data_IF_701053805900
#
_entry.id   IF_701053805900
#
_cell.length_a   1.000
_cell.length_b   1.000
_cell.length_c   1.000
_cell.angle_alpha   90.00
_cell.angle_beta   90.00
_cell.angle_gamma   90.00
#
_symmetry.space_group_name_H-M   'P 1'
#
loop_
_entity.id
_entity.type
_entity.pdbx_description
1 polymer ?
#
# COMPACT_ATOMS: atom_id res chain seq x y z
N UNK A 1 5.62 12.45 -34.86
CA UNK A 1 5.91 11.69 -33.51
C UNK A 1 4.65 11.99 -32.23
N UNK A 2 4.36 13.28 -31.92
CA UNK A 2 3.39 13.67 -31.00
C UNK A 2 2.31 13.07 -31.32
N UNK A 3 1.90 13.60 -32.42
CA UNK A 3 0.65 13.13 -32.79
C UNK A 3 0.17 12.08 -32.75
N UNK A 4 0.95 10.57 -33.16
CA UNK A 4 0.59 9.48 -32.93
C UNK A 4 0.67 8.86 -31.33
N UNK A 5 1.42 9.46 -30.37
CA UNK A 5 1.36 9.54 -28.73
C UNK A 5 0.06 9.86 -28.36
N UNK A 6 -0.29 10.83 -28.99
CA UNK A 6 -1.53 12.20 -28.16
C UNK A 6 -3.10 10.96 -28.84
N UNK A 7 -2.78 10.61 -29.98
CA UNK A 7 -4.03 9.57 -30.71
C UNK A 7 -3.69 8.30 -29.60
N UNK A 8 -2.45 7.46 -29.69
CA UNK A 8 -2.59 6.27 -28.55
C UNK A 8 -3.00 6.52 -27.64
N UNK A 9 -3.12 7.19 -26.74
CA UNK A 9 -3.25 7.74 -25.46
C UNK A 9 -4.95 8.23 -25.54
N UNK A 10 -5.42 9.27 -26.56
CA UNK A 10 -6.53 8.92 -26.14
C UNK A 10 -7.82 7.69 -26.60
N UNK A 11 -7.34 7.24 -27.73
CA UNK A 11 -8.25 5.35 -27.99
C UNK A 11 -7.92 4.33 -26.57
N UNK A 12 -6.59 4.90 -25.55
CA UNK A 12 -6.40 3.92 -24.52
C UNK A 12 -7.63 3.99 -23.79
N UNK A 13 -7.78 5.62 -23.80
CA UNK A 13 -8.78 6.40 -22.53
C UNK A 13 -10.01 5.85 -22.81
N UNK A 14 -10.24 5.97 -24.30
CA UNK A 14 -11.68 6.14 -24.85
C UNK A 14 -12.32 3.96 -24.56
N UNK A 15 -11.12 3.51 -25.04
CA UNK A 15 -11.16 2.08 -24.12
C UNK A 15 -11.87 1.81 -22.74
N UNK A 16 -10.88 2.36 -21.71
CA UNK A 16 -11.28 2.18 -20.37
C UNK A 16 -12.29 2.57 -19.91
N UNK A 17 -12.93 3.50 -20.74
CA UNK A 17 -13.86 4.06 -20.49
C UNK A 17 -15.33 3.28 -20.88
N UNK A 18 -14.95 2.64 -21.63
CA UNK A 18 -15.99 1.49 -22.55
C UNK A 18 -15.89 0.37 -21.39
N UNK A 19 -15.26 0.09 -20.38
CA UNK A 19 -14.57 -1.36 -19.75
C UNK A 19 -15.37 -0.49 -18.46
N UNK A 20 -15.36 1.17 -18.01
CA UNK A 20 -16.00 1.37 -16.70
C UNK A 20 -16.95 1.27 -16.97
N UNK A 21 -17.86 1.55 -17.83
CA UNK A 21 -19.48 1.91 -18.32
C UNK A 21 -19.76 0.27 -18.27
N UNK A 22 -19.12 -1.05 -18.55
CA UNK A 22 -19.27 -2.29 -18.24
C UNK A 22 -19.84 -2.74 -16.83
N UNK A 23 -18.30 -2.23 -16.61
CA UNK A 23 -18.09 -2.53 -15.02
C UNK A 23 -19.04 -1.59 -13.98
N UNK A 24 -19.63 -0.97 -14.44
CA UNK A 24 -20.45 0.27 -13.65
C UNK A 24 -21.60 -1.10 -13.22
N UNK A 25 -22.10 -1.31 -14.84
CA UNK A 25 -23.41 -2.20 -14.75
C UNK A 25 -23.44 -3.34 -13.74
N UNK A 26 -22.03 -4.11 -13.79
CA UNK A 26 -22.23 -5.20 -13.78
C UNK A 26 -21.61 -5.38 -11.83
N UNK A 27 -21.24 -4.40 -11.82
CA UNK A 27 -20.83 -4.13 -10.29
C UNK A 27 -22.76 -3.25 -9.53
N UNK A 28 -23.33 -2.72 -10.43
CA UNK A 28 -24.66 -3.02 -9.66
C UNK A 28 -25.34 -4.07 -9.77
N UNK A 29 -25.36 -4.70 -10.73
CA UNK A 29 -26.03 -6.21 -10.86
C UNK A 29 -25.70 -7.02 -9.47
N UNK A 30 -24.38 -7.39 -8.94
CA UNK A 30 -23.68 -7.54 -8.06
C UNK A 30 -23.94 -6.77 -6.79
N UNK A 31 -23.96 -5.15 -6.09
CA UNK A 31 -24.80 -5.01 -5.49
C UNK A 31 -26.21 -5.59 -5.14
N UNK A 32 -26.64 -5.59 -5.88
CA UNK A 32 -28.65 -5.88 -6.20
C UNK A 32 -28.71 -7.55 -5.85
N UNK A 33 -28.09 -8.20 -5.97
CA UNK A 33 -28.07 -9.54 -5.81
C UNK A 33 -27.44 -9.66 -4.17
N UNK A 34 -26.69 -8.67 -3.44
CA UNK A 34 -26.19 -8.84 -2.29
C UNK A 34 -25.08 -9.90 -2.03
N UNK A 35 -24.51 -9.45 -1.03
CA UNK A 35 -23.25 -10.03 -0.47
C UNK A 35 -23.41 -11.92 -0.50
N UNK A 36 -24.69 -12.29 0.09
CA UNK A 36 -24.97 -14.15 0.19
C UNK A 36 -24.68 -14.24 -1.74
N UNK A 37 -25.25 -13.82 -2.17
CA UNK A 37 -25.77 -14.30 -3.29
C UNK A 37 -24.14 -14.00 -4.36
N UNK A 38 -23.58 -12.96 -4.21
CA UNK A 38 -21.96 -12.49 -4.42
C UNK A 38 -21.24 -13.42 -4.42
N UNK A 39 -21.52 -14.17 -2.76
CA UNK A 39 -20.43 -15.09 -2.48
C UNK A 39 -20.90 -16.15 -2.81
N UNK A 40 -22.08 -16.92 -3.25
CA UNK A 40 -22.47 -18.34 -3.75
C UNK A 40 -22.31 -18.18 -5.60
N UNK A 41 -21.58 -16.53 -6.18
CA UNK A 41 -21.47 -16.73 -7.33
C UNK A 41 -20.20 -17.21 -7.91
N UNK A 42 -20.34 -18.16 -9.33
CA UNK A 42 -19.07 -18.90 -9.28
C UNK A 42 -17.70 -17.71 -9.82
N UNK A 43 -16.63 -18.34 -9.65
CA UNK A 43 -15.61 -17.45 -9.91
C UNK A 43 -15.42 -17.21 -11.14
N UNK A 44 -15.48 -18.26 -12.12
CA UNK A 44 -15.93 -17.85 -13.42
C UNK A 44 -16.34 -16.49 -13.87
N UNK A 45 -17.58 -15.91 -13.30
CA UNK A 45 -18.64 -14.82 -13.56
C UNK A 45 -16.98 -13.71 -12.96
N UNK A 46 -16.36 -13.46 -12.21
CA UNK A 46 -15.35 -12.81 -11.94
C UNK A 46 -14.39 -12.93 -12.74
N UNK A 47 -14.02 -14.02 -13.55
CA UNK A 47 -13.08 -14.29 -14.38
C UNK A 47 -13.17 -13.62 -15.84
N UNK A 48 -14.63 -13.66 -16.43
CA UNK A 48 -14.75 -12.72 -17.58
C UNK A 48 -14.94 -11.49 -17.30
N UNK A 49 -15.06 -10.75 -16.12
CA UNK A 49 -15.43 -9.57 -16.20
C UNK A 49 -14.16 -8.98 -16.12
N UNK A 50 -13.20 -9.34 -15.48
CA UNK A 50 -11.84 -9.51 -15.51
C UNK A 50 -11.14 -9.44 -16.61
N UNK A 51 -11.05 -10.55 -17.62
CA UNK A 51 -10.58 -10.60 -18.76
C UNK A 51 -11.09 -9.83 -20.10
N UNK A 52 -12.47 -9.25 -20.16
CA UNK A 52 -12.99 -7.77 -20.76
C UNK A 52 -12.85 -6.69 -19.99
N UNK A 53 -12.05 -6.39 -19.20
CA UNK A 53 -11.37 -5.45 -18.06
C UNK A 53 -9.82 -5.29 -18.79
N UNK A 54 -9.20 -6.61 -18.93
CA UNK A 54 -7.95 -6.75 -19.53
C UNK A 54 -8.39 -6.34 -21.11
N UNK A 55 -9.09 -6.60 -21.82
CA UNK A 55 -8.84 -6.30 -23.59
C UNK A 55 -9.58 -4.81 -23.39
N UNK A 56 -10.16 -4.16 -22.35
CA UNK A 56 -10.12 -3.03 -22.18
C UNK A 56 -9.47 -2.04 -22.30
N UNK A 57 -7.70 -2.64 -21.73
CA UNK A 57 -6.65 -2.03 -21.46
C UNK A 57 -6.96 -0.97 -19.79
N UNK A 58 -7.76 -1.53 -18.67
CA UNK A 58 -7.52 -1.09 -17.79
C UNK A 58 -7.59 -2.60 -16.60
N UNK A 59 -6.25 -3.10 -16.55
CA UNK A 59 -5.83 -4.12 -15.61
C UNK A 59 -5.68 -4.17 -14.49
N UNK A 60 -5.71 -2.78 -13.28
CA UNK A 60 -5.56 -2.55 -12.46
C UNK A 60 -7.20 -2.63 -11.96
N UNK A 61 -8.29 -2.27 -12.70
CA UNK A 61 -9.68 -2.42 -12.33
C UNK A 61 -10.01 -4.45 -12.31
N UNK A 62 -9.20 -4.57 -13.28
CA UNK A 62 -9.11 -6.41 -13.50
C UNK A 62 -8.78 -7.17 -12.22
N UNK A 63 -7.61 -6.74 -11.61
CA UNK A 63 -7.46 -6.85 -10.53
C UNK A 63 -7.96 -6.77 -9.44
N UNK A 64 -8.69 -5.76 -9.00
CA UNK A 64 -9.97 -5.46 -8.20
C UNK A 64 -11.08 -6.23 -8.28
N UNK A 65 -11.35 -6.42 -9.28
CA UNK A 65 -12.78 -7.64 -9.80
C UNK A 65 -12.10 -8.86 -9.17
N UNK A 66 -10.88 -9.58 -9.58
CA UNK A 66 -10.36 -10.58 -9.16
C UNK A 66 -10.26 -10.87 -7.49
N UNK A 67 -10.11 -9.70 -7.00
CA UNK A 67 -9.80 -9.47 -5.65
C UNK A 67 -11.50 -10.04 -5.32
N UNK A 68 -12.46 -9.13 -5.48
CA UNK A 68 -13.41 -8.99 -5.06
C UNK A 68 -14.16 -10.73 -4.84
N UNK A 69 -13.80 -11.53 -6.11
CA UNK A 69 -14.40 -13.04 -6.36
C UNK A 69 -13.58 -13.86 -5.27
N UNK A 70 -12.00 -13.58 -4.90
CA UNK A 70 -11.37 -14.07 -3.87
C UNK A 70 -11.64 -13.83 -2.45
N UNK A 71 -12.53 -12.62 -1.71
CA UNK A 71 -12.99 -12.54 -0.62
C UNK A 71 -13.73 -13.59 -0.13
N UNK A 72 -14.93 -14.09 -0.45
CA UNK A 72 -15.73 -14.85 0.20
C UNK A 72 -15.32 -16.21 0.93
N UNK A 73 -15.84 -16.37 2.34
CA UNK A 73 -14.92 -17.32 2.80
C UNK A 73 -13.75 -17.34 3.79
N UNK A 74 -13.08 -16.25 3.34
CA UNK A 74 -11.77 -16.20 3.30
C UNK A 74 -11.53 -15.70 5.46
N UNK A 75 -11.88 -15.22 5.58
CA UNK A 75 -12.22 -14.75 7.38
C UNK A 75 -13.59 -14.45 7.91
N UNK A 76 -13.96 -14.49 8.71
CA UNK A 76 -15.42 -14.00 9.54
C UNK A 76 -15.71 -13.05 8.66
N UNK A 77 -14.61 -11.70 8.93
CA UNK A 77 -15.09 -10.46 8.32
C UNK A 77 -14.94 -9.93 6.75
N UNK A 78 -15.50 -11.32 6.04
CA UNK A 78 -15.33 -11.08 4.69
C UNK A 78 -16.30 -10.46 3.96
N UNK A 79 -18.04 -10.69 4.79
CA UNK A 79 -18.98 -9.50 4.11
C UNK A 79 -18.70 -7.77 3.96
N UNK A 80 -17.49 -7.69 5.37
CA UNK A 80 -17.30 -6.11 5.63
C UNK A 80 -16.58 -5.72 4.46
N UNK A 81 -15.07 -6.73 4.51
CA UNK A 81 -13.85 -6.13 3.44
C UNK A 81 -14.57 -6.25 2.10
N UNK A 82 -15.61 -7.25 1.37
CA UNK A 82 -16.60 -7.14 0.47
C UNK A 82 -17.06 -6.18 0.20
N UNK A 83 -18.05 -5.34 0.81
CA UNK A 83 -18.49 -4.27 1.00
C UNK A 83 -17.81 -3.08 0.33
N UNK A 84 -16.75 -2.67 1.62
CA UNK A 84 -15.71 -1.80 1.13
C UNK A 84 -15.21 -2.01 -0.02
N UNK A 85 -14.56 -2.99 -0.42
CA UNK A 85 -13.97 -3.45 -1.61
C UNK A 85 -15.15 -2.72 -3.29
N UNK A 86 -16.13 -2.97 -2.84
CA UNK A 86 -17.17 -2.78 -3.34
C UNK A 86 -17.58 -0.82 -4.04
N UNK A 87 -17.40 -0.90 -2.25
CA UNK A 87 -17.85 1.26 -2.77
C UNK A 87 -16.24 1.72 -2.61
N UNK A 88 -15.39 1.10 -2.56
CA UNK A 88 -14.24 1.38 -2.89
C UNK A 88 -13.66 1.69 -4.80
N UNK A 89 -14.35 0.50 -5.18
CA UNK A 89 -14.17 0.03 -7.00
C UNK A 89 -15.62 1.12 -7.59
N UNK A 90 -17.10 1.48 -7.04
CA UNK A 90 -17.89 2.45 -7.35
C UNK A 90 -17.20 3.35 -7.62
N UNK A 91 -16.83 4.11 -5.87
CA UNK A 91 -15.92 5.48 -6.35
C UNK A 91 -14.91 5.71 -7.46
N UNK A 92 -14.03 4.69 -7.26
CA UNK A 92 -13.07 4.97 -8.57
C UNK A 92 -13.62 5.00 -9.79
N UNK A 93 -14.24 4.01 -10.18
CA UNK A 93 -15.51 4.34 -11.28
C UNK A 93 -15.57 5.69 -11.83
N UNK A 94 -16.87 5.96 -10.44
CA UNK A 94 -17.53 7.66 -10.71
C UNK A 94 -16.08 8.52 -10.43
N UNK A 95 -15.19 8.49 -10.35
CA UNK A 95 -13.75 9.47 -10.40
C UNK A 95 -12.95 9.40 -11.73
N UNK A 96 -13.37 8.32 -12.28
CA UNK A 96 -12.58 8.17 -13.50
C UNK A 96 -13.56 8.64 -14.48
N UNK A 97 -15.08 8.61 -14.64
CA UNK A 97 -16.05 9.37 -15.50
C UNK A 97 -15.87 10.88 -15.43
N UNK A 98 -15.62 11.19 -13.98
CA UNK A 98 -14.90 12.67 -13.77
C UNK A 98 -13.75 13.04 -13.64
N UNK A 99 -13.25 12.16 -13.84
CA UNK A 99 -10.72 12.00 -13.97
C UNK A 99 -10.49 14.07 -14.62
N UNK A 100 -11.19 14.80 -15.46
CA UNK A 100 -11.12 15.95 -15.78
C UNK A 100 -10.91 16.83 -14.65
N UNK A 101 -12.19 16.58 -13.93
CA UNK A 101 -12.54 17.58 -12.75
C UNK A 101 -12.03 17.07 -11.56
N UNK A 102 -10.84 16.57 -11.75
CA UNK A 102 -10.34 16.09 -10.03
C UNK A 102 -8.77 16.78 -10.17
N UNK A 103 -8.24 17.13 -9.22
CA UNK A 103 -7.38 17.53 -8.93
C UNK A 103 -6.19 16.90 -9.64
N UNK A 104 -4.88 17.29 -10.23
CA UNK A 104 -4.19 17.16 -10.71
C UNK A 104 -3.22 15.49 -10.48
N UNK A 105 -3.16 15.68 -8.57
CA UNK A 105 -2.27 14.44 -7.94
C UNK A 105 -3.91 13.29 -7.88
N UNK A 106 -5.04 13.83 -7.67
CA UNK A 106 -6.08 12.87 -7.72
C UNK A 106 -6.31 11.94 -9.15
N UNK A 107 -6.28 12.83 -9.99
CA UNK A 107 -6.05 12.20 -11.13
C UNK A 107 -5.00 11.44 -11.47
N UNK A 108 -3.74 11.42 -11.18
CA UNK A 108 -2.47 10.30 -11.42
C UNK A 108 -3.02 9.82 -10.27
N UNK A 109 -3.51 9.53 -9.02
CA UNK A 109 -3.77 8.17 -8.47
C UNK A 109 -5.02 7.18 -9.23
N UNK A 110 -6.47 7.88 -9.37
CA UNK A 110 -6.90 7.70 -10.41
C UNK A 110 -6.47 6.59 -11.37
N UNK A 111 -5.75 7.49 -12.79
CA UNK A 111 -4.83 7.07 -13.39
C UNK A 111 -4.19 5.25 -12.95
N UNK A 112 -3.37 5.57 -11.72
CA UNK A 112 -2.62 4.69 -11.95
C UNK A 112 -3.55 3.43 -11.15
N UNK A 113 -4.93 3.24 -10.50
CA UNK A 113 -5.33 2.39 -10.23
C UNK A 113 -6.09 1.57 -11.17
N UNK A 114 -6.20 2.32 -12.21
CA UNK A 114 -7.31 1.72 -13.40
C UNK A 114 -5.74 0.72 -14.40
N UNK A 115 -4.49 0.99 -14.05
CA UNK A 115 -3.30 1.07 -14.83
C UNK A 115 -2.61 1.41 -15.73
N UNK A 116 -2.87 3.29 -15.47
CA UNK A 116 -2.21 3.86 -16.45
C UNK A 116 -1.08 4.51 -15.60
N UNK A 117 0.39 3.65 -15.43
CA UNK A 117 1.27 4.02 -14.54
C UNK A 117 2.04 5.00 -15.31
N UNK A 118 2.87 6.05 -14.47
CA UNK A 118 3.81 6.57 -14.60
C UNK A 118 5.14 6.20 -15.22
N UNK A 119 5.76 6.64 -16.42
CA UNK A 119 7.03 5.59 -16.62
C UNK A 119 8.08 6.42 -15.63
N UNK A 120 8.93 5.48 -15.56
CA UNK A 120 10.30 5.45 -14.71
C UNK A 120 10.88 7.02 -15.20
N UNK A 121 11.16 7.24 -16.63
CA UNK A 121 12.01 8.16 -16.99
C UNK A 121 11.11 9.79 -16.55
N UNK A 122 9.99 9.65 -16.85
CA UNK A 122 9.01 10.89 -16.14
C UNK A 122 8.84 11.19 -14.78
N UNK A 123 9.00 10.32 -13.82
CA UNK A 123 9.80 10.41 -12.57
C UNK A 123 10.73 11.26 -12.46
N UNK A 124 11.94 10.20 -13.23
CA UNK A 124 13.37 10.91 -13.12
C UNK A 124 13.46 12.31 -13.27
N UNK A 125 12.48 12.81 -14.34
CA UNK A 125 13.10 14.00 -14.64
C UNK A 125 11.99 15.04 -13.91
N UNK A 126 11.73 14.29 -12.82
CA UNK A 126 11.35 15.83 -11.87
C UNK A 126 12.39 16.19 -10.56
N UNK A 127 11.86 17.08 -10.30
CA UNK A 127 13.43 17.65 -9.49
C UNK A 127 13.37 16.88 -8.10
N UNK A 128 14.48 16.04 -8.25
CA UNK A 128 15.14 15.31 -6.69
C UNK A 128 14.65 16.14 -5.28
N UNK A 129 13.83 15.00 -4.81
CA UNK A 129 14.76 15.30 -2.97
C UNK A 129 15.36 14.76 -2.58
N UNK A 130 16.60 16.00 -2.19
CA UNK A 130 17.66 15.28 -1.15
C UNK A 130 17.78 15.58 0.09
N UNK A 131 17.67 14.28 0.61
CA UNK A 131 17.89 13.97 1.65
C UNK A 131 18.65 12.68 2.50
N UNK A 132 18.83 13.08 3.51
CA UNK A 132 19.28 11.43 4.62
C UNK A 132 18.21 10.46 4.77
N UNK A 133 17.89 9.38 4.20
CA UNK A 133 17.30 8.55 4.32
C UNK A 133 17.23 7.72 5.48
N UNK A 134 16.37 7.29 6.37
CA UNK A 134 16.81 6.43 7.33
C UNK A 134 15.84 4.77 6.56
N UNK A 135 16.44 3.72 6.64
CA UNK A 135 15.82 2.67 5.99
C UNK A 135 15.31 1.82 7.11
N UNK A 136 14.15 2.24 7.38
CA UNK A 136 13.40 1.91 8.41
C UNK A 136 12.42 0.48 8.70
N UNK A 137 12.36 0.01 7.12
CA UNK A 137 11.95 -1.52 6.74
C UNK A 137 11.49 -1.59 5.85
N UNK A 138 11.76 -3.04 5.58
CA UNK A 138 11.62 -4.02 4.40
C UNK A 138 10.57 -4.98 4.35
N UNK A 139 9.91 -5.67 3.37
CA UNK A 139 9.00 -6.30 3.37
C UNK A 139 9.08 -6.86 1.71
N UNK A 140 9.17 -8.46 1.40
CA UNK A 140 8.76 -9.14 0.58
C UNK A 140 7.47 -9.88 0.25
N UNK A 141 6.62 -9.51 -0.90
CA UNK A 141 5.51 -9.77 -0.88
C UNK A 141 5.91 -10.73 -2.06
N UNK A 142 5.30 -12.04 -1.97
CA UNK A 142 5.55 -13.23 -3.03
C UNK A 142 4.43 -13.18 -3.44
N UNK A 143 4.10 -13.28 -5.01
CA UNK A 143 3.17 -13.26 -5.79
C UNK A 143 3.57 -14.55 -6.66
N UNK A 144 2.26 -15.55 -7.26
CA UNK A 144 2.58 -15.90 -8.51
C UNK A 144 3.65 -16.08 -9.39
N UNK A 145 3.76 -14.85 -9.95
CA UNK A 145 4.87 -14.67 -11.29
C UNK A 145 5.20 -13.54 -11.04
N UNK A 146 5.40 -12.82 -9.43
CA UNK A 146 6.45 -11.70 -9.82
C UNK A 146 6.55 -11.71 -7.90
N UNK A 147 7.56 -11.06 -7.72
CA UNK A 147 7.89 -10.76 -6.10
C UNK A 147 8.33 -9.29 -6.01
N UNK A 148 7.62 -8.46 -4.76
CA UNK A 148 7.82 -7.00 -4.79
C UNK A 148 8.20 -6.80 -3.20
N UNK A 149 9.41 -6.30 -3.36
CA UNK A 149 9.98 -6.06 -2.25
C UNK A 149 9.54 -3.97 -2.40
N UNK A 150 8.95 -4.01 -1.01
CA UNK A 150 8.65 -2.59 -0.25
C UNK A 150 9.69 -2.21 0.65
N UNK A 151 10.54 -1.19 0.39
CA UNK A 151 11.32 -0.88 0.92
C UNK A 151 10.89 0.62 1.60
N UNK A 152 11.23 0.90 2.90
CA UNK A 152 10.36 2.05 3.44
C UNK A 152 11.69 3.17 4.04
N UNK A 153 11.49 4.53 3.95
CA UNK A 153 12.31 5.34 3.66
C UNK A 153 11.88 6.36 4.86
N UNK A 154 12.30 7.07 5.98
CA UNK A 154 12.40 8.01 6.53
C UNK A 154 13.27 8.94 6.06
N UNK A 155 12.78 10.06 5.90
CA UNK A 155 13.71 11.48 5.62
C UNK A 155 14.25 12.23 6.71
N UNK A 156 15.32 12.36 6.96
CA UNK A 156 15.37 12.95 8.37
C UNK A 156 14.97 14.52 8.31
N UNK A 157 15.59 15.13 7.20
CA UNK A 157 15.48 16.90 6.78
C UNK A 157 14.29 17.21 6.83
N UNK A 158 13.45 16.47 5.52
CA UNK A 158 12.25 16.53 5.24
C UNK A 158 11.23 16.20 6.16
N UNK A 159 11.63 15.37 7.07
CA UNK A 159 10.70 14.50 7.98
C UNK A 159 9.14 14.12 6.76
N UNK A 160 9.44 13.30 5.92
CA UNK A 160 8.81 13.03 5.15
C UNK A 160 8.98 11.09 5.06
N UNK A 161 8.01 10.24 4.37
CA UNK A 161 8.10 9.25 4.30
C UNK A 161 8.09 8.85 2.88
N UNK A 162 8.77 7.78 2.38
CA UNK A 162 9.14 7.21 0.86
C UNK A 162 8.95 5.91 1.23
N UNK A 163 8.70 5.18 -0.19
CA UNK A 163 8.39 3.90 -0.22
C UNK A 163 8.72 3.53 -1.56
N UNK A 164 10.04 3.18 -1.53
CA UNK A 164 11.00 2.16 -2.73
C UNK A 164 10.09 0.98 -3.30
N UNK A 165 10.02 0.72 -4.60
CA UNK A 165 9.30 -0.83 -4.90
C UNK A 165 10.30 -1.27 -6.13
N UNK A 166 10.87 -2.50 -5.70
CA UNK A 166 11.38 -3.68 -6.39
C UNK A 166 10.64 -5.01 -7.10
N UNK A 167 10.90 -5.23 -8.01
CA UNK A 167 9.92 -6.43 -8.96
C UNK A 167 11.23 -6.96 -9.21
N UNK A 168 10.72 -8.53 -8.92
CA UNK A 168 11.73 -9.68 -9.12
C UNK A 168 10.42 -10.74 -10.41
N UNK A 169 10.58 -11.04 -11.74
CA UNK A 169 10.02 -11.58 -12.82
C UNK A 169 10.41 -12.79 -12.77
N UNK A 170 9.64 -13.82 -12.89
CA UNK A 170 10.31 -15.00 -13.66
C UNK A 170 11.45 -15.74 -12.86
N UNK A 171 11.75 -15.46 -11.46
CA UNK A 171 12.55 -16.02 -10.81
C UNK A 171 14.21 -15.41 -10.33
N UNK A 172 14.05 -13.73 -11.22
CA UNK A 172 15.17 -13.01 -11.14
C UNK A 172 15.15 -12.81 -9.52
N UNK A 173 16.65 -12.33 -9.40
CA UNK A 173 16.69 -11.60 -7.70
C UNK A 173 16.21 -10.67 -7.54
N UNK A 174 15.76 -9.98 -7.10
CA UNK A 174 15.53 -8.40 -6.19
C UNK A 174 16.60 -7.96 -6.24
N UNK A 175 16.82 -6.42 -6.75
CA UNK A 175 17.95 -5.69 -6.84
C UNK A 175 18.79 -5.25 -5.25
N UNK A 176 19.94 -5.60 -5.14
CA UNK A 176 20.31 -5.05 -3.34
C UNK A 176 20.18 -3.80 -3.79
N UNK A 177 19.21 -3.41 -1.93
CA UNK A 177 19.31 -1.96 -1.85
C UNK A 177 19.82 -2.38 -0.44
N UNK A 178 20.27 -1.01 0.09
CA UNK A 178 20.81 -0.26 1.37
C UNK A 178 20.08 -1.20 2.40
N UNK A 179 20.64 -1.88 3.27
CA UNK A 179 19.95 -3.22 4.30
C UNK A 179 19.16 -2.15 5.14
N UNK A 180 17.73 -2.46 5.79
CA UNK A 180 17.24 -1.51 7.00
C UNK A 180 18.10 -1.94 8.46
N UNK A 181 18.25 -0.43 8.69
CA UNK A 181 18.72 -0.04 10.26
C UNK A 181 20.15 0.92 9.39
N UNK A 182 19.77 1.24 8.48
CA UNK A 182 21.01 2.01 7.87
C UNK A 182 20.38 3.62 7.28
N UNK A 183 21.20 4.78 7.54
CA UNK A 183 20.81 6.36 6.95
C UNK A 183 21.79 6.41 5.72
N UNK A 184 21.11 6.39 4.68
CA UNK A 184 21.52 6.63 3.61
C UNK A 184 21.27 8.14 2.70
N UNK A 185 22.84 8.79 2.44
CA UNK A 185 22.25 10.30 1.92
C UNK A 185 22.23 9.57 0.13
N UNK A 186 20.98 10.48 -0.43
CA UNK A 186 20.83 10.09 -1.44
C UNK A 186 19.55 10.91 -2.36
N UNK A 187 19.07 11.52 -3.51
CA UNK A 187 18.27 12.15 -4.04
C UNK A 187 17.07 11.38 -4.62
N UNK A 188 15.85 11.30 -4.48
CA UNK A 188 14.54 10.62 -4.39
C UNK A 188 13.43 11.56 -5.34
N UNK A 189 13.68 10.73 -6.37
CA UNK A 189 12.19 11.10 -6.95
C UNK A 189 10.67 10.72 -7.20
N UNK A 190 10.12 11.41 -6.46
CA UNK A 190 8.63 10.80 -6.15
C UNK A 190 7.55 11.16 -7.15
N UNK A 191 6.35 9.78 -7.80
CA UNK A 191 5.59 9.56 -8.22
C UNK A 191 4.33 10.87 -8.16
N UNK A 192 3.50 10.83 -8.83
CA UNK A 192 2.42 11.59 -8.74
C UNK A 192 1.70 10.97 -7.98
N UNK A 193 0.30 11.95 -7.23
CA UNK A 193 -0.24 11.22 -6.02
C UNK A 193 -0.58 12.13 -5.00
N UNK A 194 -1.97 12.01 -4.29
CA UNK A 194 -2.34 12.28 -3.48
C UNK A 194 -1.57 12.55 -2.18
N UNK A 195 -0.84 11.37 -2.16
CA UNK A 195 -0.19 11.22 -0.65
C UNK A 195 1.30 11.07 -0.78
N UNK A 196 1.70 11.11 -2.07
CA UNK A 196 3.29 11.18 -2.79
C UNK A 196 4.04 10.30 -2.08
N UNK A 197 4.02 8.94 -1.87
CA UNK A 197 4.89 7.73 -0.77
C UNK A 197 6.02 7.05 -1.81
N UNK A 198 5.47 6.57 -3.14
CA UNK A 198 6.11 6.42 -3.91
C UNK A 198 7.46 6.73 -4.52
N UNK A 199 9.04 6.62 -4.35
CA UNK A 199 9.61 7.01 -5.09
C UNK A 199 10.66 6.58 -5.44
N UNK A 200 11.77 7.00 -6.25
CA UNK A 200 12.78 6.45 -7.31
C UNK A 200 13.83 7.18 -6.78
N UNK A 201 15.36 6.32 -6.37
CA UNK A 201 16.22 7.26 -6.25
C UNK A 201 17.02 7.41 -7.56
N UNK A 202 17.34 8.64 -7.91
CA UNK A 202 18.11 9.11 -8.89
C UNK A 202 19.56 8.62 -8.82
N UNK A 203 20.14 8.42 -7.88
CA UNK A 203 21.80 7.97 -7.49
C UNK A 203 22.14 7.28 -6.80
N UNK A 204 23.40 7.06 -6.60
CA UNK A 204 23.85 5.79 -5.72
C UNK A 204 23.23 6.11 -4.45
N UNK A 205 22.76 5.46 -3.90
CA UNK A 205 22.29 5.44 -2.06
C UNK A 205 24.19 5.43 -1.33
N UNK A 206 24.73 6.67 -0.66
CA UNK A 206 25.56 6.38 0.18
C UNK A 206 25.28 5.94 1.46
N UNK A 207 25.65 5.31 2.40
CA UNK A 207 25.38 5.16 3.33
C UNK A 207 26.84 5.41 4.21
N UNK A 208 25.92 6.67 5.23
CA UNK A 208 26.38 7.68 6.27
C UNK A 208 26.15 7.20 7.63
N UNK A 209 25.37 6.07 7.88
CA UNK A 209 25.22 5.65 9.41
C UNK A 209 23.71 4.59 9.53
N UNK A 210 23.72 4.94 10.98
CA UNK A 210 22.86 3.98 10.93
C UNK A 210 21.34 4.52 11.95
N UNK A 211 20.43 3.71 11.63
CA UNK A 211 19.68 4.08 12.35
C UNK A 211 19.39 4.06 13.81
N UNK A 212 19.33 5.00 14.75
CA UNK A 212 19.20 4.98 16.00
C UNK A 212 17.95 5.46 16.76
N UNK A 213 16.93 6.15 16.03
CA UNK A 213 15.78 6.59 16.11
C UNK A 213 14.59 6.47 15.39
N UNK A 214 13.46 6.04 15.64
CA UNK A 214 12.07 5.99 14.77
C UNK A 214 11.59 7.46 15.21
N UNK A 215 10.92 8.00 13.78
CA UNK A 215 9.95 9.32 13.78
C UNK A 215 8.52 8.80 14.82
N UNK A 216 8.78 8.14 16.05
CA UNK A 216 7.35 7.73 16.72
C UNK A 216 6.56 8.12 16.77
N UNK A 217 5.29 8.39 16.63
CA UNK A 217 4.33 8.87 17.28
C UNK A 217 3.53 7.69 18.24
N UNK A 218 2.23 8.64 19.19
CA UNK A 218 1.14 8.10 19.83
C UNK A 218 0.25 7.43 18.38
N UNK A 219 -0.52 6.11 19.05
CA UNK A 219 -1.51 5.81 18.16
C UNK A 219 -2.46 6.74 17.23
N UNK A 220 -2.88 8.08 18.20
CA UNK A 220 -4.09 8.76 17.55
C UNK A 220 -2.94 9.76 16.61
N UNK A 221 -1.52 9.70 16.70
CA UNK A 221 -0.78 10.76 15.55
C UNK A 221 -1.13 10.07 14.24
N UNK A 222 -0.90 8.75 14.45
CA UNK A 222 -1.26 7.18 12.82
C UNK A 222 -2.47 7.62 12.47
N UNK A 223 -3.46 7.70 13.63
CA UNK A 223 -4.68 7.79 12.83
C UNK A 223 -5.13 9.23 12.59
N UNK A 224 -4.56 9.99 13.28
CA UNK A 224 -4.74 11.83 12.34
C UNK A 224 -4.36 11.87 11.19
N UNK A 225 -3.14 11.33 10.88
CA UNK A 225 -2.33 11.43 9.61
C UNK A 225 -3.16 10.34 8.79
N UNK A 226 -3.53 8.97 9.05
CA UNK A 226 -3.60 8.26 8.28
C UNK A 226 -5.36 8.93 7.52
N UNK A 227 -6.49 9.58 8.58
CA UNK A 227 -7.34 10.05 8.71
C UNK A 227 -7.52 11.40 7.34
N UNK A 228 -6.58 12.41 7.71
CA UNK A 228 -6.11 12.79 6.81
C UNK A 228 -5.37 12.65 5.19
N UNK A 229 -4.64 11.39 4.74
CA UNK A 229 -4.32 10.97 4.19
C UNK A 229 -5.60 10.16 2.99
N UNK A 230 -6.56 9.86 3.66
CA UNK A 230 -7.73 9.03 3.09
C UNK A 230 -8.68 10.23 2.53
N UNK A 231 -8.67 11.41 3.06
CA UNK A 231 -9.50 12.47 2.87
C UNK A 231 -9.31 13.04 1.43
N UNK A 232 -7.52 12.92 1.25
CA UNK A 232 -6.98 13.15 -0.05
C UNK A 232 -6.98 11.61 -1.34
N UNK A 233 -7.18 10.87 -0.55
CA UNK A 233 -6.83 9.51 -1.47
C UNK A 233 -7.63 8.42 -0.46
N UNK A 234 -8.82 8.45 -1.27
CA UNK A 234 -10.00 7.28 -0.54
C UNK A 234 -9.30 5.73 -0.74
N UNK A 235 -8.56 5.88 -1.48
CA UNK A 235 -7.97 4.17 -1.86
C UNK A 235 -6.78 4.39 -1.83
N UNK A 236 -6.34 4.71 -0.61
CA UNK A 236 -5.19 4.83 0.06
C UNK A 236 -5.16 3.21 1.16
N UNK A 237 -4.17 2.32 -0.08
CA UNK A 237 -4.67 0.87 1.01
C UNK A 237 -3.46 0.49 2.27
N UNK A 238 -2.49 1.55 2.26
CA UNK A 238 -1.27 1.48 3.36
C UNK A 238 -0.96 2.50 3.61
N UNK A 239 -0.52 2.99 4.85
CA UNK A 239 0.48 4.08 5.35
C UNK A 239 1.54 3.90 6.01
N UNK A 240 2.52 3.93 6.06
CA UNK A 240 3.66 4.01 6.94
C UNK A 240 3.63 4.90 8.12
N UNK A 241 3.85 4.20 9.64
CA UNK A 241 3.95 4.50 11.03
C UNK A 241 4.98 4.37 11.80
N UNK A 242 5.20 4.80 12.63
CA UNK A 242 6.39 4.62 13.62
C UNK A 242 5.75 5.08 15.21
N UNK A 243 5.53 4.00 15.44
CA UNK A 243 4.48 3.89 16.94
C UNK A 243 5.71 4.34 18.36
N UNK A 244 5.69 4.90 19.28
CA UNK A 244 6.29 5.14 20.17
C UNK A 244 6.14 4.53 21.20
N UNK A 245 6.74 3.66 22.15
CA UNK A 245 6.14 3.58 23.83
C UNK A 245 5.18 2.69 23.91
N UNK A 246 5.07 1.36 22.79
CA UNK A 246 4.20 0.20 22.38
C UNK A 246 4.44 -0.73 23.43
N UNK A 247 3.09 -1.02 24.02
CA UNK A 247 3.15 -2.32 24.88
C UNK A 247 2.57 -3.40 23.94
N UNK A 248 3.01 -4.23 24.21
CA UNK A 248 2.88 -5.65 23.37
C UNK A 248 1.80 -6.68 24.23
N UNK A 249 0.73 -6.82 23.71
CA UNK A 249 -0.46 -7.70 24.81
C UNK A 249 -1.34 -8.62 24.34
N UNK A 250 -2.00 -9.94 24.70
CA UNK A 250 -3.37 -10.36 24.30
C UNK A 250 -4.72 -9.12 24.17
N UNK A 251 -5.17 -9.61 22.95
CA UNK A 251 -6.34 -9.09 23.22
C UNK A 251 -7.62 -9.55 22.83
N UNK A 252 -8.89 -9.50 22.61
CA UNK A 252 -10.37 -10.35 22.39
C UNK A 252 -9.93 -11.37 21.04
N UNK A 253 -10.51 -12.65 21.25
CA UNK A 253 -10.03 -13.63 20.16
C UNK A 253 -8.96 -14.20 20.05
N UNK A 254 -7.92 -13.79 21.02
CA UNK A 254 -6.52 -14.58 21.08
C UNK A 254 -5.51 -12.99 19.66
N UNK A 255 -5.76 -12.20 20.17
CA UNK A 255 -5.01 -11.14 18.81
C UNK A 255 -4.41 -10.65 19.38
N UNK A 256 -3.55 -10.75 18.57
CA UNK A 256 -2.35 -9.30 18.98
C UNK A 256 -2.47 -8.01 18.99
N UNK A 257 -2.19 -7.05 20.14
CA UNK A 257 -2.53 -5.72 20.31
C UNK A 257 -1.19 -4.98 20.60
N UNK A 258 -1.04 -3.87 20.17
CA UNK A 258 -0.08 -2.98 20.70
C UNK A 258 -1.12 -1.34 20.93
N UNK A 259 -0.04 -1.07 22.34
CA UNK A 259 -0.90 -0.14 23.25
C UNK A 259 0.06 0.76 23.64
N UNK A 260 -0.47 2.29 23.08
CA UNK A 260 0.58 3.32 23.76
C UNK A 260 0.27 3.87 25.30
N UNK A 261 1.13 4.77 25.67
CA UNK A 261 1.00 5.40 26.68
C UNK A 261 -0.14 5.99 27.21
N UNK A 262 -1.36 6.06 26.48
CA UNK A 262 -2.63 6.52 26.07
C UNK A 262 -3.41 5.41 26.70
N UNK A 263 -3.21 4.31 26.58
CA UNK A 263 -3.82 3.56 27.04
C UNK A 263 -5.16 3.20 25.42
N UNK A 264 -4.56 3.82 24.33
CA UNK A 264 -5.36 3.72 22.24
C UNK A 264 -4.31 2.56 21.94
N UNK A 265 -4.75 1.36 21.87
CA UNK A 265 -4.60 0.40 21.46
C UNK A 265 -5.14 0.19 19.43
N UNK A 266 -3.69 -0.25 18.77
CA UNK A 266 -4.10 -0.87 17.50
C UNK A 266 -3.68 -2.52 17.47
N UNK A 267 -4.91 -3.23 16.80
CA UNK A 267 -4.40 -4.82 16.62
C UNK A 267 -3.19 -5.01 15.75
N UNK A 268 -2.96 -6.14 16.16
CA UNK A 268 -1.13 -6.38 15.02
C UNK A 268 -1.71 -7.50 14.43
N UNK A 269 -1.40 -7.34 13.05
CA UNK A 269 -1.39 -8.02 11.55
C UNK A 269 -0.36 -9.79 12.57
N UNK A 270 -0.98 -10.49 11.87
CA UNK A 270 -0.11 -12.14 11.96
C UNK A 270 0.04 -12.39 13.29
N UNK A 271 1.30 -12.93 13.29
CA UNK A 271 1.80 -13.53 14.88
C UNK A 271 3.13 -12.61 15.51
N UNK A 272 3.16 -11.12 14.83
CA UNK A 272 4.45 -10.73 15.27
C UNK A 272 4.74 -10.05 17.00
N UNK A 273 3.06 -10.29 17.67
CA UNK A 273 3.58 -10.04 19.02
C UNK A 273 4.15 -11.33 19.93
N UNK A 274 4.32 -12.30 19.11
CA UNK A 274 5.78 -13.29 19.99
C UNK A 274 6.59 -12.51 19.86
N UNK A 275 7.40 -12.41 18.55
CA UNK A 275 8.78 -11.82 18.49
C UNK A 275 8.61 -10.28 18.98
N UNK A 276 7.94 -9.68 19.57
CA UNK A 276 8.10 -8.59 19.82
C UNK A 276 7.85 -8.43 21.18
N UNK A 277 7.47 -9.32 22.07
CA UNK A 277 7.16 -9.81 23.30
C UNK A 277 8.73 -10.23 23.51
N UNK A 278 8.80 -11.31 23.20
CA UNK A 278 10.57 -11.61 23.44
C UNK A 278 11.82 -10.91 22.98
N UNK A 279 11.33 -9.81 22.37
CA UNK A 279 12.25 -8.79 21.99
C UNK A 279 12.46 -7.81 23.74
N UNK A 280 11.02 -7.57 23.83
CA UNK A 280 10.75 -5.95 24.97
C UNK A 280 10.69 -6.63 26.26
N UNK A 281 10.69 -8.00 26.35
CA UNK A 281 10.43 -8.54 27.70
C UNK A 281 9.35 -8.26 28.50
N UNK A 282 8.23 -7.74 27.48
CA UNK A 282 7.13 -6.71 28.05
C UNK A 282 6.92 -5.10 28.26
N UNK A 283 8.58 -4.80 28.38
CA UNK A 283 8.65 -3.19 28.32
C UNK A 283 7.83 -2.43 26.82
N UNK A 284 7.58 -1.40 27.02
CA UNK A 284 7.48 -0.43 25.88
C UNK A 284 8.53 -0.88 24.75
N UNK A 285 8.55 -0.72 23.88
CA UNK A 285 9.11 -0.30 22.39
C UNK A 285 8.65 0.48 21.45
N UNK A 286 9.69 0.75 20.76
CA UNK A 286 9.53 2.08 19.26
C UNK A 286 9.12 0.73 17.66
N UNK A 287 7.48 0.93 17.18
CA UNK A 287 7.51 0.28 16.67
C UNK A 287 7.56 0.74 14.85
N UNK A 288 7.71 0.19 13.83
CA UNK A 288 7.76 1.15 12.46
C UNK A 288 7.34 -0.40 11.47
N UNK A 289 5.98 0.37 10.95
CA UNK A 289 5.06 -0.94 10.15
C UNK A 289 4.03 -0.09 9.22
N UNK A 290 3.53 -0.75 8.88
CA UNK A 290 1.89 -0.70 7.67
C UNK A 290 0.73 -0.36 8.39
N UNK A 291 -0.08 0.50 8.62
CA UNK A 291 -1.06 0.59 8.72
C UNK A 291 -2.19 0.66 7.65
N UNK A 292 -3.30 -0.62 8.01
CA UNK A 292 -4.22 -0.81 6.70
C UNK A 292 -5.85 -0.33 6.82
N UNK A 293 -5.79 0.28 7.73
CA UNK A 293 -7.00 1.08 8.29
C UNK A 293 -7.49 -0.29 9.60
N UNK A 294 -7.30 -1.68 9.36
CA UNK A 294 -7.88 -3.01 10.12
C UNK A 294 -6.96 -3.26 10.98
N UNK A 295 -5.40 -3.28 10.62
CA UNK A 295 -4.16 -3.84 11.70
C UNK A 295 -3.55 -2.86 11.50
N UNK A 296 -2.03 -3.10 12.66
CA UNK A 296 -1.29 -2.74 12.28
C UNK A 296 0.12 -3.73 11.60
N UNK A 297 0.48 -3.41 10.85
CA UNK A 297 1.58 -4.58 10.27
C UNK A 297 3.50 -4.51 10.95
N UNK A 298 3.35 -4.50 11.93
CA UNK A 298 5.01 -4.60 12.09
C UNK A 298 5.96 -5.00 11.21
N UNK A 299 6.85 -4.24 11.07
CA UNK A 299 7.86 -4.62 10.00
C UNK A 299 9.51 -4.47 11.01
N UNK A 300 9.50 -3.88 11.43
CA UNK A 300 10.46 -3.64 12.55
C UNK A 300 10.46 -2.90 13.62
N UNK A 301 11.24 -3.11 14.48
CA UNK A 301 11.27 -2.00 15.94
C UNK A 301 12.28 -1.99 16.47
N UNK A 302 12.93 -0.63 17.34
CA UNK A 302 14.17 -0.49 17.71
C UNK A 302 14.17 -1.23 18.97
N UNK A 303 15.67 -1.74 19.54
CA UNK A 303 15.67 -2.33 21.09
C UNK A 303 17.47 -1.61 20.92
N UNK A 304 17.31 -1.20 22.05
CA UNK A 304 18.08 0.06 22.60
C UNK A 304 18.55 0.84 21.04
N UNK A 305 19.77 0.84 20.65
CA UNK A 305 20.13 1.58 19.67
C UNK A 305 20.25 1.56 17.93
N UNK A 306 19.40 -0.08 17.82
CA UNK A 306 19.70 -1.09 16.92
C UNK A 306 18.13 -1.26 16.10
N UNK A 307 17.97 -1.19 15.36
CA UNK A 307 16.96 -1.64 14.10
C UNK A 307 16.57 -3.06 14.53
N UNK A 308 15.76 -3.67 14.82
CA UNK A 308 15.21 -5.06 14.10
C UNK A 308 14.35 -5.52 13.27
N UNK A 309 14.55 -5.79 12.42
CA UNK A 309 13.89 -6.47 11.45
C UNK A 309 12.64 -7.58 12.28
N UNK A 310 11.68 -7.32 12.02
CA UNK A 310 10.87 -8.79 12.32
C UNK A 310 10.34 -9.56 11.14
N UNK A 311 10.55 -11.19 11.36
CA UNK A 311 10.46 -12.06 10.48
C UNK A 311 8.74 -12.00 9.80
N UNK A 312 9.23 -12.37 8.71
CA UNK A 312 7.62 -12.47 8.31
C UNK A 312 7.22 -13.88 8.84
N UNK A 313 6.28 -13.74 9.79
CA UNK A 313 5.25 -14.93 10.37
C UNK A 313 4.79 -15.04 9.19
N UNK A 314 4.22 -16.45 7.98
CA UNK A 314 2.87 -17.04 7.94
C UNK A 314 2.72 -17.76 9.26
N UNK A 315 1.48 -17.26 9.44
CA UNK A 315 0.79 -17.90 10.20
C UNK A 315 0.58 -19.63 9.53
N UNK A 316 1.12 -20.72 10.75
CA UNK A 316 1.18 -22.16 9.81
C UNK A 316 -0.92 -22.48 10.31
#
# INVERSE_FOLDING_TARGET
MPLDQETRARRREARISAGVDDLQRWLADVARAGLAEAAARPWSSYEQMSARLVDAQAPGLARFVRGLGGLPHTAPDWPERMLIDIGQLSLLLDAWRRLDALEPDLQAEVRGLVGINESREAVLSRPPIHDVWDVVGRRILDGERMRVQRTWLWGQRTQRWALLLDFAVGGQSIQPRVAPGTSVEADLCFYSGAVRLRAIPNDAQVCIGTVTRLPAEPVSGLLTSYAQALARNPWLERMPGALGNMVIQRGPHESWWARDEHDAGLRLAGAAGWHLLALSGGAPLDLFGEWDGFSFRPLSTLVGERLVLLPEVTAA
#
